data_IF_706593281388
#
_entry.id   IF_706593281388
#
_cell.length_a   1.000
_cell.length_b   1.000
_cell.length_c   1.000
_cell.angle_alpha   90.00
_cell.angle_beta   90.00
_cell.angle_gamma   90.00
#
_symmetry.space_group_name_H-M   'P 1'
#
loop_
_entity.id
_entity.type
_entity.pdbx_description
1 polymer ?
#
# COMPACT_ATOMS: atom_id res chain seq x y z
N UNK A 1 32.78 -23.39 -2.76
CA UNK A 1 31.29 -23.63 -1.98
C UNK A 1 30.87 -23.10 -1.18
N UNK A 2 31.71 -22.40 -0.23
CA UNK A 2 31.16 -21.33 0.61
C UNK A 2 30.61 -20.14 0.19
N UNK A 3 31.15 -19.46 -0.93
CA UNK A 3 30.83 -18.33 -1.48
C UNK A 3 29.45 -18.54 -1.77
N UNK A 4 28.03 -19.42 -1.74
CA UNK A 4 26.79 -18.92 -1.83
C UNK A 4 26.29 -18.23 -0.32
N UNK A 5 26.55 -18.50 0.65
CA UNK A 5 26.44 -17.75 1.38
C UNK A 5 26.94 -16.64 1.78
N UNK A 6 28.39 -16.18 1.12
CA UNK A 6 28.82 -15.13 1.01
C UNK A 6 28.58 -14.18 0.23
N UNK A 7 27.97 -14.31 -0.75
CA UNK A 7 27.13 -13.71 -1.96
C UNK A 7 25.73 -13.79 -1.55
N UNK A 8 25.15 -14.43 -0.70
CA UNK A 8 23.86 -14.09 0.00
C UNK A 8 24.09 -12.44 0.96
N UNK A 9 24.86 -12.70 1.55
CA UNK A 9 25.42 -11.44 2.56
C UNK A 9 25.42 -10.39 2.14
N UNK A 10 26.56 -10.63 0.88
CA UNK A 10 26.89 -9.47 -0.10
C UNK A 10 25.89 -8.73 -0.75
N UNK A 11 24.64 -9.66 -1.28
CA UNK A 11 23.52 -9.47 -2.22
C UNK A 11 22.52 -8.63 -1.13
N UNK A 12 22.50 -9.12 0.28
CA UNK A 12 21.75 -8.62 1.23
C UNK A 12 22.28 -7.25 1.44
N UNK A 13 23.29 -7.24 1.89
CA UNK A 13 23.94 -5.66 2.04
C UNK A 13 23.86 -4.87 1.02
N UNK A 14 23.83 -4.78 -0.54
CA UNK A 14 24.11 -4.36 -1.58
C UNK A 14 22.48 -3.89 -1.30
N UNK A 15 21.55 -4.50 -1.45
CA UNK A 15 20.29 -4.30 -1.61
C UNK A 15 19.89 -3.48 -0.69
N UNK A 16 19.89 -3.58 0.76
CA UNK A 16 20.07 -2.66 1.97
C UNK A 16 20.76 -1.23 1.47
N UNK A 17 21.85 -1.00 1.10
CA UNK A 17 22.02 0.45 0.38
C UNK A 17 21.29 1.12 -0.50
N UNK A 18 20.68 0.11 -1.63
CA UNK A 18 20.02 0.51 -2.49
C UNK A 18 18.88 0.90 -2.26
N UNK A 19 17.86 0.30 -1.35
CA UNK A 19 16.82 0.53 -0.58
C UNK A 19 16.54 1.67 0.35
N UNK A 20 18.06 1.89 0.98
CA UNK A 20 18.17 3.41 1.87
C UNK A 20 18.06 4.71 0.33
N UNK A 21 18.59 4.36 -0.60
CA UNK A 21 18.96 5.35 -1.55
C UNK A 21 17.58 5.56 -1.92
N UNK A 22 17.13 4.85 -2.25
CA UNK A 22 15.56 4.93 -2.90
C UNK A 22 14.82 5.73 -2.36
N UNK A 23 14.88 5.13 -0.71
CA UNK A 23 13.63 5.81 0.36
C UNK A 23 14.73 7.28 0.20
N UNK A 24 15.54 7.57 0.48
CA UNK A 24 15.76 9.34 0.24
C UNK A 24 15.73 9.71 -0.83
N UNK A 25 15.44 9.17 -2.09
CA UNK A 25 15.18 9.99 -3.24
C UNK A 25 13.72 10.42 -3.10
N UNK A 26 12.90 9.06 -2.93
CA UNK A 26 11.52 9.26 -2.22
C UNK A 26 11.18 10.65 -1.65
N UNK A 27 11.88 10.71 -0.31
CA UNK A 27 11.83 11.41 0.88
C UNK A 27 11.93 13.05 -0.54
N UNK A 28 13.65 12.90 -0.93
CA UNK A 28 13.54 14.67 -1.55
C UNK A 28 12.79 14.89 -2.55
N UNK A 29 11.94 13.72 -3.44
CA UNK A 29 11.01 14.03 -4.74
C UNK A 29 9.60 14.66 -4.21
N UNK A 30 9.25 13.47 -2.84
CA UNK A 30 7.89 14.24 -2.95
C UNK A 30 7.86 15.42 -1.55
N UNK A 31 8.52 15.29 -0.83
CA UNK A 31 8.48 16.65 0.19
C UNK A 31 8.19 17.84 -0.48
N UNK A 32 7.58 18.77 0.73
CA UNK A 32 7.36 20.24 0.26
C UNK A 32 8.79 21.45 -0.04
N UNK A 33 8.59 21.57 -0.71
CA UNK A 33 9.59 22.56 -0.76
C UNK A 33 9.81 23.79 0.87
N UNK A 34 9.27 24.09 1.42
CA UNK A 34 9.15 24.19 2.71
C UNK A 34 10.26 23.95 3.36
N UNK A 35 9.62 22.20 4.06
CA UNK A 35 10.61 21.84 4.66
C UNK A 35 11.95 21.29 4.13
N UNK A 36 12.47 21.67 3.27
CA UNK A 36 13.60 21.15 2.39
C UNK A 36 14.87 21.35 3.34
N UNK A 37 15.15 22.48 4.06
CA UNK A 37 15.75 22.99 4.79
C UNK A 37 15.78 22.71 6.16
N UNK A 38 14.66 22.09 6.91
CA UNK A 38 14.14 22.09 7.63
C UNK A 38 13.55 20.66 8.29
N UNK A 39 13.08 20.39 9.36
CA UNK A 39 12.51 19.06 10.10
C UNK A 39 13.50 17.75 9.66
N UNK A 40 14.78 17.50 10.31
CA UNK A 40 15.68 16.79 9.80
C UNK A 40 15.04 15.31 10.91
N UNK A 41 14.76 15.54 11.78
CA UNK A 41 14.26 13.87 12.27
C UNK A 41 13.09 13.52 11.94
N UNK A 42 11.88 14.29 11.68
CA UNK A 42 10.91 13.59 10.80
C UNK A 42 11.58 13.12 9.51
N UNK A 43 12.44 13.61 8.66
CA UNK A 43 12.62 13.34 7.46
C UNK A 43 13.39 11.74 7.59
N UNK A 44 14.57 11.77 9.04
CA UNK A 44 14.90 10.35 9.48
C UNK A 44 14.10 9.71 9.30
N UNK A 45 13.15 9.71 9.94
CA UNK A 45 12.35 8.77 10.47
C UNK A 45 10.72 8.22 9.14
N UNK A 46 11.10 9.03 8.27
CA UNK A 46 10.32 8.85 7.11
C UNK A 46 11.06 7.68 6.53
N UNK A 47 12.95 8.32 5.92
CA UNK A 47 13.65 7.35 5.31
C UNK A 47 13.52 6.28 5.98
N UNK A 48 13.98 6.29 7.35
CA UNK A 48 13.83 4.32 7.77
C UNK A 48 12.40 3.90 8.00
N UNK A 49 11.01 4.66 7.76
CA UNK A 49 10.23 3.97 7.62
C UNK A 49 10.15 3.18 6.25
N UNK A 50 10.27 4.15 5.24
CA UNK A 50 10.59 3.47 3.96
C UNK A 50 10.90 2.43 3.79
N UNK A 51 12.59 2.67 4.89
CA UNK A 51 13.47 1.53 4.03
C UNK A 51 13.02 -0.10 5.19
N UNK A 52 12.22 0.03 6.11
CA UNK A 52 11.66 -1.06 6.75
C UNK A 52 10.76 -1.50 6.16
N UNK A 53 9.79 -0.67 5.61
CA UNK A 53 8.43 -1.40 4.95
C UNK A 53 8.97 -1.96 3.48
N UNK A 54 10.08 -1.06 2.50
CA UNK A 54 10.51 -2.26 1.34
C UNK A 54 11.83 -3.44 2.10
N UNK A 55 12.47 -3.06 3.07
CA UNK A 55 12.97 -4.29 3.64
C UNK A 55 12.38 -5.50 4.09
N UNK A 56 11.55 -5.12 4.73
CA UNK A 56 10.24 -6.43 5.08
C UNK A 56 10.06 -7.13 4.18
N UNK A 57 9.45 -6.46 3.22
CA UNK A 57 9.00 -7.80 2.20
C UNK A 57 10.24 -8.22 1.20
N UNK A 58 11.13 -7.48 0.87
CA UNK A 58 12.38 -8.79 0.56
C UNK A 58 12.98 -9.39 1.52
N UNK A 59 12.71 -9.25 2.19
CA UNK A 59 12.99 -10.64 3.47
C UNK A 59 12.49 -11.97 2.90
N UNK A 60 11.00 -11.88 2.22
CA UNK A 60 10.62 -13.46 2.08
C UNK A 60 11.54 -14.11 1.22
N UNK A 61 11.68 -13.49 -0.41
CA UNK A 61 12.54 -14.31 -1.12
C UNK A 61 14.10 -14.32 -0.67
N UNK A 62 14.37 -13.66 0.37
CA UNK A 62 15.47 -13.25 1.12
C UNK A 62 15.94 -14.88 2.21
N UNK A 63 14.40 -15.25 2.28
CA UNK A 63 14.05 -16.22 3.72
C UNK A 63 14.41 -17.92 2.66
N UNK A 64 13.79 -17.32 1.19
CA UNK A 64 13.79 -18.81 0.43
C UNK A 64 14.68 -18.73 -0.06
N UNK A 65 15.86 -17.90 -0.37
CA UNK A 65 16.89 -18.06 -1.02
C UNK A 65 18.40 -18.35 0.45
N UNK A 66 17.99 -17.76 1.55
CA UNK A 66 18.84 -18.29 2.95
C UNK A 66 18.11 -20.43 2.97
N UNK A 67 16.96 -20.50 3.10
CA UNK A 67 16.68 -21.86 3.45
C UNK A 67 17.56 -23.19 1.83
N UNK A 68 17.54 -22.28 0.37
CA UNK A 68 18.37 -23.33 -0.50
C UNK A 68 19.34 -23.27 -0.46
N UNK A 69 20.42 -21.90 0.34
CA UNK A 69 21.87 -22.32 0.84
C UNK A 69 21.86 -23.28 1.50
N UNK A 70 21.01 -23.65 2.66
CA UNK A 70 21.25 -24.40 3.52
C UNK A 70 20.83 -26.04 3.11
N UNK A 71 19.96 -26.12 2.02
CA UNK A 71 20.04 -27.22 1.38
C UNK A 71 20.76 -27.46 0.58
N UNK A 72 21.80 -26.93 0.19
CA UNK A 72 23.25 -27.22 -0.78
C UNK A 72 24.18 -27.59 -0.06
N UNK A 73 24.19 -27.13 1.50
CA UNK A 73 25.03 -27.37 2.32
C UNK A 73 25.36 -29.04 1.86
N UNK A 74 27.08 -29.45 2.25
CA UNK A 74 27.60 -30.84 1.92
C UNK A 74 27.97 -31.08 3.44
N UNK A 75 28.09 -29.74 4.46
CA UNK A 75 28.47 -30.26 6.16
C UNK A 75 27.77 -29.17 6.74
N UNK A 76 26.87 -30.10 7.41
CA UNK A 76 25.93 -29.62 8.97
C UNK A 76 26.28 -28.59 9.65
N UNK A 77 27.51 -28.32 9.80
CA UNK A 77 27.98 -26.92 10.40
C UNK A 77 27.91 -26.08 9.34
N UNK A 78 27.89 -25.54 7.83
CA UNK A 78 27.77 -24.63 6.88
C UNK A 78 26.60 -23.91 7.22
N UNK A 79 25.31 -24.64 7.52
CA UNK A 79 23.94 -23.65 7.94
C UNK A 79 24.22 -22.98 9.23
N UNK A 80 25.21 -22.78 9.62
CA UNK A 80 25.25 -22.10 10.89
C UNK A 80 25.82 -20.51 10.61
N UNK A 81 26.50 -20.45 8.70
CA UNK A 81 26.94 -19.31 8.05
C UNK A 81 25.86 -18.46 7.77
N UNK A 82 24.70 -19.31 7.88
CA UNK A 82 23.23 -18.64 7.08
C UNK A 82 22.62 -17.43 7.77
N UNK A 83 22.10 -16.89 7.24
CA UNK A 83 21.46 -15.14 8.37
C UNK A 83 20.43 -16.35 9.16
N UNK A 84 20.34 -15.67 10.04
CA UNK A 84 19.38 -15.73 11.31
C UNK A 84 17.48 -15.18 10.96
N UNK A 85 16.96 -16.14 9.98
CA UNK A 85 15.76 -15.45 9.72
C UNK A 85 14.84 -15.05 10.22
N UNK A 86 14.58 -16.28 11.39
CA UNK A 86 13.93 -15.79 12.84
C UNK A 86 13.90 -15.12 13.76
N UNK A 87 15.12 -14.55 14.35
CA UNK A 87 15.32 -13.48 14.64
C UNK A 87 15.53 -12.08 14.12
N UNK A 88 16.13 -12.00 12.65
CA UNK A 88 15.72 -10.91 11.67
C UNK A 88 14.06 -10.71 11.53
N UNK A 89 13.23 -11.77 11.00
CA UNK A 89 11.93 -11.01 11.59
C UNK A 89 11.54 -10.63 12.71
N UNK A 90 11.94 -11.25 13.70
CA UNK A 90 11.62 -10.92 14.85
C UNK A 90 11.80 -9.37 14.94
N UNK A 91 13.18 -9.04 15.24
CA UNK A 91 13.82 -8.09 15.31
C UNK A 91 13.15 -6.58 14.11
N UNK A 92 12.91 -6.92 12.95
CA UNK A 92 12.04 -6.38 12.18
C UNK A 92 10.56 -5.75 12.84
N UNK A 93 9.47 -6.76 12.91
CA UNK A 93 8.44 -6.64 13.54
C UNK A 93 8.66 -5.67 15.04
N UNK A 94 9.79 -5.79 15.86
CA UNK A 94 9.98 -4.98 16.95
C UNK A 94 9.94 -3.48 16.44
N UNK A 95 11.12 -3.56 15.25
CA UNK A 95 10.88 -2.50 14.21
C UNK A 95 10.28 -1.72 14.02
N UNK A 96 9.32 -2.26 12.93
CA UNK A 96 7.78 -1.82 12.71
C UNK A 96 6.66 -1.22 14.17
N UNK A 97 6.96 -2.15 14.58
CA UNK A 97 5.98 -1.91 16.04
C UNK A 97 6.34 -0.48 16.61
N UNK A 98 7.19 -0.29 16.72
CA UNK A 98 8.09 0.80 17.51
C UNK A 98 8.07 1.86 16.36
N UNK A 99 8.20 1.52 15.42
CA UNK A 99 8.28 2.61 14.46
C UNK A 99 6.52 3.07 14.39
N UNK A 100 6.08 2.72 14.24
CA UNK A 100 4.26 2.57 13.81
C UNK A 100 3.60 3.40 15.12
N UNK A 101 4.10 2.49 16.87
CA UNK A 101 3.48 2.90 17.60
C UNK A 101 3.81 3.87 19.00
N UNK A 102 5.14 4.23 18.35
CA UNK A 102 5.96 5.23 19.26
C UNK A 102 6.93 6.34 18.21
N UNK A 103 7.69 5.84 17.31
CA UNK A 103 8.42 7.11 16.43
C UNK A 103 7.60 8.05 15.63
N UNK A 104 6.64 7.51 15.29
CA UNK A 104 5.87 8.37 13.94
C UNK A 104 5.17 9.26 14.65
N UNK A 105 4.26 8.56 15.53
CA UNK A 105 3.43 9.27 16.53
C UNK A 105 4.38 10.55 16.92
N UNK A 106 5.35 10.05 17.72
CA UNK A 106 6.15 11.26 18.60
C UNK A 106 6.77 12.23 17.06
N UNK A 107 7.16 11.84 16.33
CA UNK A 107 7.73 12.87 14.95
C UNK A 107 6.64 13.66 14.85
N UNK A 108 5.45 13.13 14.45
CA UNK A 108 4.11 13.63 14.33
C UNK A 108 3.55 14.85 14.80
N UNK A 109 3.86 14.71 16.37
CA UNK A 109 3.29 15.51 17.07
C UNK A 109 4.47 16.39 17.75
N UNK A 110 5.96 15.82 17.45
CA UNK A 110 6.89 16.81 18.10
C UNK A 110 7.05 17.78 16.67
N UNK A 111 6.62 17.56 15.23
CA UNK A 111 7.09 18.32 14.15
C UNK A 111 5.71 19.37 13.93
N UNK A 112 4.61 18.99 14.31
CA UNK A 112 3.02 19.85 14.71
C UNK A 112 3.60 20.78 16.16
N UNK A 113 4.03 20.24 16.74
CA UNK A 113 4.95 21.10 18.37
C UNK A 113 5.28 22.68 17.40
N UNK A 114 4.85 23.50 17.93
CA UNK A 114 4.57 24.91 18.20
C UNK A 114 6.13 25.77 18.04
N UNK A 115 6.50 26.18 16.98
CA UNK A 115 8.10 26.44 17.07
C UNK A 115 8.66 27.34 17.54
N UNK A 116 7.69 28.53 18.33
CA UNK A 116 7.52 29.40 18.99
C UNK A 116 7.97 28.76 20.66
N UNK A 117 8.28 27.47 20.87
CA UNK A 117 8.29 26.90 22.37
C UNK A 117 9.75 26.00 22.12
N UNK A 118 10.84 26.78 23.28
CA UNK A 118 11.64 26.01 23.76
C UNK A 118 11.85 24.62 23.61
N UNK A 119 12.87 24.35 22.83
CA UNK A 119 13.18 22.40 22.17
C UNK A 119 12.33 21.63 23.64
N UNK A 120 13.00 21.66 24.82
CA UNK A 120 12.24 21.01 26.14
C UNK A 120 10.67 21.34 25.67
N UNK A 121 10.14 22.10 25.93
CA UNK A 121 8.19 21.99 26.17
C UNK A 121 8.28 21.35 25.28
N UNK A 122 8.20 21.29 23.90
CA UNK A 122 8.35 20.99 22.77
C UNK A 122 8.26 19.37 23.14
N UNK A 123 9.30 18.56 23.16
CA UNK A 123 10.01 17.68 23.86
C UNK A 123 9.05 17.21 24.69
N UNK A 124 8.83 17.85 25.56
CA UNK A 124 8.08 17.16 27.01
C UNK A 124 6.31 17.28 26.29
N UNK A 125 5.94 17.78 25.68
CA UNK A 125 4.23 18.04 24.79
C UNK A 125 4.37 16.77 24.02
N UNK A 126 5.36 16.26 23.11
CA UNK A 126 5.42 15.37 22.12
C UNK A 126 5.16 14.18 22.71
N UNK A 127 6.48 14.57 24.35
CA UNK A 127 6.19 12.36 24.95
C UNK A 127 4.73 12.52 26.11
N UNK A 128 3.97 13.54 25.88
CA UNK A 128 2.65 13.32 26.61
C UNK A 128 1.80 12.41 25.66
N UNK A 129 1.88 12.87 24.75
CA UNK A 129 0.43 12.69 23.69
C UNK A 129 1.16 11.34 22.74
N UNK A 130 2.46 11.15 22.83
CA UNK A 130 2.71 9.65 22.82
C UNK A 130 2.22 8.91 23.68
N UNK A 131 2.79 9.25 25.29
CA UNK A 131 2.39 8.07 25.98
C UNK A 131 0.73 8.26 26.04
N UNK A 132 -0.35 8.88 25.99
CA UNK A 132 -1.41 9.36 25.65
C UNK A 132 -1.88 8.11 24.69
N UNK A 133 -1.24 8.13 23.30
CA UNK A 133 -1.47 7.63 21.88
C UNK A 133 -1.14 5.99 22.36
N UNK A 134 -0.30 5.91 23.00
CA UNK A 134 0.42 4.78 23.23
C UNK A 134 -0.49 3.82 24.43
N UNK A 135 -1.24 4.68 25.38
CA UNK A 135 -1.69 3.66 26.03
C UNK A 135 -3.15 3.46 25.75
N UNK A 136 -3.91 4.30 24.30
CA UNK A 136 -4.81 3.85 23.87
C UNK A 136 -4.59 2.90 22.60
N UNK A 137 -3.69 2.47 22.20
CA UNK A 137 -3.51 1.99 21.37
C UNK A 137 -3.06 0.30 22.10
N UNK A 138 -2.26 0.36 23.11
CA UNK A 138 -1.85 -0.70 23.64
C UNK A 138 -3.39 -1.46 25.02
N UNK A 139 -4.29 -0.23 25.76
CA UNK A 139 -5.54 -0.66 25.52
C UNK A 139 -6.33 -1.19 24.85
N UNK A 140 -6.35 -0.61 23.95
CA UNK A 140 -6.96 -1.54 22.38
C UNK A 140 -6.48 -2.92 21.76
N UNK A 141 -5.17 -2.91 21.68
CA UNK A 141 -4.34 -4.47 21.35
C UNK A 141 -4.40 -5.09 22.39
N UNK A 142 -4.31 -4.75 23.76
CA UNK A 142 -4.94 -5.48 24.63
C UNK A 142 -6.09 -6.30 25.10
N UNK A 143 -6.86 -6.02 24.71
CA UNK A 143 -8.26 -5.78 24.82
C UNK A 143 -8.75 -6.88 23.53
N UNK A 144 -7.98 -6.56 22.47
CA UNK A 144 -8.16 -7.83 21.14
C UNK A 144 -6.98 -9.01 21.46
N UNK A 145 -6.04 -8.92 22.01
CA UNK A 145 -5.16 -9.69 22.59
C UNK A 145 -6.20 -10.76 23.62
N UNK A 146 -6.66 -10.20 24.95
CA UNK A 146 -7.55 -10.58 25.95
C UNK A 146 -8.93 -11.66 25.00
N UNK A 147 -9.42 -11.48 24.15
CA UNK A 147 -10.70 -11.77 23.43
C UNK A 147 -10.33 -12.83 22.17
N UNK A 148 -9.09 -12.91 21.22
CA UNK A 148 -8.43 -13.31 19.99
C UNK A 148 -7.72 -13.98 20.20
N UNK A 149 -6.46 -13.44 20.77
CA UNK A 149 -5.10 -14.30 21.46
C UNK A 149 -4.81 -15.04 21.61
N UNK A 150 -5.68 -15.77 21.98
CA UNK A 150 -5.36 -17.31 22.25
C UNK A 150 -5.31 -18.51 21.14
N UNK A 151 -4.93 -19.48 20.82
CA UNK A 151 -5.09 -20.40 19.96
C UNK A 151 -5.76 -21.47 20.73
N UNK A 152 -6.77 -21.70 19.58
CA UNK A 152 -7.80 -23.19 19.60
C UNK A 152 -7.32 -24.34 18.87
N UNK A 153 -6.19 -24.84 19.46
CA UNK A 153 -5.81 -26.28 18.32
C UNK A 153 -7.00 -27.56 18.63
N UNK A 154 -7.84 -28.15 17.48
CA UNK A 154 -8.57 -28.91 17.84
C UNK A 154 -7.61 -30.13 17.09
N UNK A 155 -7.63 -30.83 18.27
CA UNK A 155 -7.42 -32.42 18.65
C UNK A 155 -8.18 -33.42 18.05
N UNK A 156 -8.45 -34.15 16.40
CA UNK A 156 -9.39 -34.63 16.48
C UNK A 156 -8.78 -35.79 16.66
N UNK A 157 -10.25 -36.27 17.31
CA UNK A 157 -9.75 -38.19 17.31
C UNK A 157 -10.68 -38.45 16.29
N UNK A 158 -10.49 -39.52 15.79
CA UNK A 158 -10.66 -40.60 14.42
C UNK A 158 -11.86 -41.59 14.89
N UNK A 159 -12.83 -41.42 14.93
CA UNK A 159 -13.71 -43.09 14.70
C UNK A 159 -14.95 -42.43 14.01
N UNK A 160 -14.65 -43.86 12.77
CA UNK A 160 -15.14 -43.99 11.46
C UNK A 160 -16.40 -44.82 12.08
N UNK A 161 -17.67 -44.47 11.44
CA UNK A 161 -18.85 -45.68 10.63
C UNK A 161 -19.39 -45.37 9.42
N UNK A 162 -19.72 -46.25 9.31
CA UNK A 162 -20.11 -46.29 7.89
C UNK A 162 -21.71 -45.85 7.57
N UNK A 163 -21.61 -45.04 6.59
CA UNK A 163 -23.28 -44.55 6.30
C UNK A 163 -23.81 -44.69 4.83
N UNK A 164 -24.89 -45.66 4.28
CA UNK A 164 -25.13 -45.77 3.12
C UNK A 164 -25.14 -44.29 1.98
N UNK A 165 -25.35 -44.07 0.97
CA UNK A 165 -26.03 -43.23 0.25
C UNK A 165 -26.75 -43.05 -0.12
N UNK A 166 -27.49 -41.62 -0.49
CA UNK A 166 -28.70 -41.35 -0.58
C UNK A 166 -28.64 -41.20 -2.85
N UNK A 167 -30.17 -41.29 -2.73
CA UNK A 167 -30.21 -41.94 -4.18
C UNK A 167 -29.92 -40.40 -5.37
N UNK A 168 -30.07 -40.65 -6.57
CA UNK A 168 -29.50 -40.21 -7.90
C UNK A 168 -30.53 -38.69 -8.66
N UNK A 169 -31.50 -38.49 -7.65
CA UNK A 169 -32.19 -37.98 -8.71
C UNK A 169 -33.08 -36.78 -8.76
N UNK A 170 -32.04 -35.45 -8.80
CA UNK A 170 -32.71 -34.05 -8.26
C UNK A 170 -31.74 -33.73 -9.03
N UNK A 171 -32.31 -33.48 -10.41
CA UNK A 171 -31.71 -32.00 -11.48
C UNK A 171 -32.93 -31.92 -12.48
N UNK A 172 -33.27 -31.07 -12.09
CA UNK A 172 -34.63 -30.58 -13.05
C UNK A 172 -35.77 -29.09 -12.47
N UNK A 173 -34.80 -27.96 -12.45
CA UNK A 173 -35.02 -26.65 -11.88
C UNK A 173 -34.18 -25.18 -12.39
N UNK A 174 -33.70 -25.43 -13.96
CA UNK A 174 -33.65 -24.12 -14.48
C UNK A 174 -34.41 -24.27 -15.88
N UNK A 175 -35.59 -22.74 -16.35
CA UNK A 175 -36.17 -22.58 -17.16
C UNK A 175 -36.40 -20.98 -17.48
N UNK A 176 -35.57 -20.96 -18.67
CA UNK A 176 -35.45 -19.45 -19.11
C UNK A 176 -36.77 -19.04 -19.44
N UNK A 177 -37.11 -17.20 -19.42
CA UNK A 177 -37.70 -16.64 -20.07
C UNK A 177 -38.32 -15.26 -20.13
N UNK A 178 -37.51 -13.85 -20.59
CA UNK A 178 -38.17 -12.99 -21.52
C UNK A 178 -37.99 -11.26 -20.43
N UNK A 179 -38.81 -10.61 -21.66
CA UNK A 179 -37.69 -9.65 -22.02
C UNK A 179 -38.13 -7.97 -21.14
N UNK A 180 -37.33 -7.30 -21.85
CA UNK A 180 -37.54 -5.79 -21.98
C UNK A 180 -36.68 -4.91 -22.99
N UNK A 181 -37.38 -4.05 -23.58
CA UNK A 181 -37.21 -3.16 -24.63
C UNK A 181 -37.93 -1.75 -24.81
N UNK A 182 -37.53 -0.24 -24.66
CA UNK A 182 -36.22 0.31 -24.75
C UNK A 182 -36.06 1.51 -24.50
N UNK A 183 -36.28 2.72 -25.14
CA UNK A 183 -35.46 3.60 -25.27
C UNK A 183 -35.76 5.19 -25.10
N UNK A 184 -34.95 6.07 -24.77
CA UNK A 184 -34.86 7.73 -24.48
C UNK A 184 -33.81 8.40 -25.29
N UNK A 185 -34.48 9.61 -25.34
CA UNK A 185 -33.73 10.75 -26.50
C UNK A 185 -33.18 11.25 -25.91
N UNK A 186 -32.30 12.26 -27.26
CA UNK A 186 -32.19 13.91 -27.06
C UNK A 186 -31.16 14.59 -26.70
N UNK A 187 -30.33 15.34 -27.39
CA UNK A 187 -30.12 16.60 -26.52
C UNK A 187 -30.01 17.50 -25.49
N UNK A 188 -29.13 18.25 -25.70
CA UNK A 188 -28.69 19.20 -26.45
C UNK A 188 -26.89 19.78 -25.80
N UNK A 189 -26.15 20.48 -26.46
CA UNK A 189 -24.95 21.00 -25.89
C UNK A 189 -24.84 22.52 -26.79
N UNK A 190 -24.74 23.37 -25.25
CA UNK A 190 -24.50 24.63 -25.28
C UNK A 190 -24.13 25.84 -23.73
N UNK A 191 -23.01 26.05 -23.37
CA UNK A 191 -22.80 27.11 -22.60
C UNK A 191 -21.32 26.87 -22.12
N UNK A 192 -20.27 27.46 -22.44
CA UNK A 192 -19.18 27.08 -21.68
C UNK A 192 -18.38 28.21 -22.20
N UNK A 193 -18.48 29.37 -22.68
CA UNK A 193 -18.43 30.54 -23.06
C UNK A 193 -18.06 31.64 -22.11
N UNK A 194 -19.17 32.13 -21.06
CA UNK A 194 -19.35 32.47 -20.27
C UNK A 194 -18.74 32.61 -19.26
N UNK A 195 -18.09 31.42 -18.30
CA UNK A 195 -17.76 31.24 -17.13
C UNK A 195 -16.46 31.51 -17.14
N UNK A 196 -15.71 31.72 -18.04
CA UNK A 196 -14.03 32.04 -17.72
C UNK A 196 -13.80 33.66 -17.55
N UNK A 197 -14.94 34.35 -17.34
CA UNK A 197 -14.63 36.23 -17.00
C UNK A 197 -15.43 36.38 -15.66
N UNK A 198 -16.11 35.87 -15.52
CA UNK A 198 -16.79 35.92 -13.86
C UNK A 198 -15.89 34.91 -12.35
N UNK A 199 -15.03 34.19 -12.93
CA UNK A 199 -13.58 33.85 -11.72
C UNK A 199 -13.23 34.52 -11.56
N UNK A 200 -12.43 35.75 -12.26
CA UNK A 200 -11.45 36.39 -12.06
C UNK A 200 -12.08 37.55 -10.73
N UNK A 201 -13.16 37.83 -11.33
CA UNK A 201 -13.42 38.81 -10.45
C UNK A 201 -14.13 38.64 -9.07
N UNK A 202 -14.36 37.33 -8.92
CA UNK A 202 -14.59 36.48 -7.57
C UNK A 202 -13.53 36.22 -6.19
N UNK A 203 -12.32 36.32 -7.37
CA UNK A 203 -11.11 36.17 -6.26
C UNK A 203 -10.60 37.77 -5.90
N UNK A 204 -10.89 38.29 -6.80
CA UNK A 204 -10.44 39.69 -6.30
C UNK A 204 -11.42 40.00 -5.15
N UNK A 205 -12.51 39.88 -4.97
CA UNK A 205 -13.71 40.09 -3.97
C UNK A 205 -13.06 39.08 -2.41
N UNK A 206 -12.62 38.75 -2.85
CA UNK A 206 -12.80 37.62 -1.15
C UNK A 206 -11.41 38.39 -0.72
N UNK A 207 -10.36 38.90 -1.10
CA UNK A 207 -9.28 39.27 -0.80
C UNK A 207 -9.52 40.82 0.01
N UNK A 208 -10.44 41.35 0.07
CA UNK A 208 -11.01 42.74 0.58
C UNK A 208 -11.72 42.14 1.75
N UNK A 209 -12.75 40.88 2.04
CA UNK A 209 -13.17 40.62 2.89
C UNK A 209 -12.26 40.09 4.57
N UNK A 210 -10.59 39.52 3.99
CA UNK A 210 -9.67 39.59 4.46
C UNK A 210 -9.24 40.98 5.21
N UNK A 211 -8.74 41.98 4.55
CA UNK A 211 -8.80 43.05 5.52
C UNK A 211 -10.04 43.31 6.58
N UNK A 212 -11.17 42.89 6.57
CA UNK A 212 -12.17 43.19 7.71
C UNK A 212 -12.56 42.12 8.59
N UNK A 213 -11.70 41.05 9.16
CA UNK A 213 -11.31 40.72 10.52
C UNK A 213 -12.00 39.82 10.77
N UNK A 214 -13.61 39.50 10.28
CA UNK A 214 -14.58 38.93 10.39
C UNK A 214 -14.46 36.97 10.10
N UNK A 215 -13.04 36.56 10.90
CA UNK A 215 -13.04 34.98 10.79
C UNK A 215 -14.44 33.56 10.95
N UNK A 216 -15.28 34.24 10.91
CA UNK A 216 -16.62 33.41 11.11
C UNK A 216 -16.38 31.74 10.32
N UNK A 217 -17.23 31.06 10.81
CA UNK A 217 -17.83 29.79 10.58
C UNK A 217 -18.17 29.61 8.44
N UNK A 218 -18.76 30.50 7.75
CA UNK A 218 -19.17 30.98 6.52
C UNK A 218 -17.87 30.94 5.87
N UNK A 219 -16.91 32.15 6.13
CA UNK A 219 -15.62 32.85 5.73
C UNK A 219 -14.68 31.43 5.65
N UNK A 220 -14.66 30.49 7.10
CA UNK A 220 -13.99 29.42 6.58
C UNK A 220 -13.95 28.31 5.48
N UNK A 221 -15.30 27.80 5.33
CA UNK A 221 -15.80 27.08 4.50
C UNK A 221 -15.43 27.68 2.93
N UNK A 222 -15.85 28.58 2.76
CA UNK A 222 -15.52 29.20 1.24
C UNK A 222 -14.21 29.80 1.23
N UNK A 223 -12.85 29.94 1.60
CA UNK A 223 -11.47 29.82 2.08
C UNK A 223 -11.63 28.60 1.46
N UNK A 224 -11.72 27.18 2.30
CA UNK A 224 -11.59 25.67 1.85
C UNK A 224 -11.73 25.51 0.02
N UNK A 225 -12.98 25.81 -0.14
CA UNK A 225 -13.63 25.99 -1.24
C UNK A 225 -12.58 26.61 -2.42
N UNK A 226 -12.03 27.51 -2.06
CA UNK A 226 -11.34 28.45 -3.13
C UNK A 226 -10.03 27.41 -3.15
N UNK A 227 -9.28 27.52 -1.82
CA UNK A 227 -8.21 26.73 -1.73
C UNK A 227 -7.94 25.45 -2.21
N UNK A 228 -8.99 24.60 -2.66
CA UNK A 228 -9.77 23.74 -3.46
C UNK A 228 -9.46 23.73 -4.87
N UNK A 229 -10.10 24.49 -5.33
CA UNK A 229 -9.97 25.16 -6.72
C UNK A 229 -9.21 25.86 -7.29
N UNK A 230 -7.71 26.67 -6.50
CA UNK A 230 -6.82 26.99 -5.99
C UNK A 230 -5.63 25.48 -6.69
N UNK A 231 -6.18 24.44 -6.11
CA UNK A 231 -5.22 23.50 -6.14
C UNK A 231 -5.69 22.45 -7.21
N UNK A 232 -6.58 22.55 -7.85
CA UNK A 232 -7.38 22.02 -8.94
C UNK A 232 -6.43 22.79 -10.36
N UNK A 233 -6.76 24.28 -10.02
CA UNK A 233 -6.01 24.93 -11.12
C UNK A 233 -4.54 24.91 -10.94
N UNK A 234 -3.55 24.56 -10.12
CA UNK A 234 -2.18 24.26 -9.87
C UNK A 234 -1.72 22.77 -10.70
N UNK A 235 -2.83 21.88 -10.52
CA UNK A 235 -2.42 20.52 -11.11
C UNK A 235 -2.89 20.87 -12.16
N UNK A 236 -3.99 21.52 -12.89
CA UNK A 236 -4.50 21.45 -14.18
C UNK A 236 -3.27 22.94 -14.99
N UNK A 237 -2.28 23.49 -14.55
CA UNK A 237 -1.31 24.13 -14.42
C UNK A 237 0.13 23.36 -14.84
N UNK A 238 0.21 22.43 -14.00
CA UNK A 238 1.76 21.71 -13.68
C UNK A 238 1.57 20.63 -15.43
N UNK A 239 -0.07 20.44 -15.67
CA UNK A 239 -0.31 18.98 -16.29
C UNK A 239 0.21 19.83 -17.74
N UNK A 240 -0.42 21.65 -18.24
CA UNK A 240 0.11 21.82 -19.51
C UNK A 240 1.53 22.34 -19.42
N UNK A 241 2.04 22.41 -18.32
CA UNK A 241 3.83 22.88 -18.05
C UNK A 241 4.18 21.50 -18.58
N UNK A 242 3.92 19.93 -18.25
CA UNK A 242 4.30 18.62 -18.95
C UNK A 242 4.21 18.86 -20.16
N UNK A 243 3.60 19.22 -20.65
CA UNK A 243 2.88 18.94 -22.18
C UNK A 243 3.42 20.30 -23.02
N UNK A 244 3.71 21.39 -22.86
CA UNK A 244 4.16 22.50 -23.28
C UNK A 244 5.49 22.94 -22.25
N UNK A 245 6.55 22.28 -22.18
CA UNK A 245 7.93 23.01 -21.73
C UNK A 245 8.07 24.07 -22.45
N UNK A 246 8.10 25.20 -21.69
CA UNK A 246 8.85 26.53 -22.52
C UNK A 246 10.51 27.01 -22.07
N UNK A 247 11.13 27.36 -22.96
CA UNK A 247 12.37 28.14 -22.37
C UNK A 247 13.68 27.36 -22.90
N UNK A 248 14.80 27.66 -23.08
CA UNK A 248 15.78 27.29 -23.91
C UNK A 248 16.07 25.65 -24.32
N UNK A 249 15.67 24.59 -23.26
CA UNK A 249 15.64 23.46 -23.30
C UNK A 249 14.36 22.31 -23.71
N UNK A 250 13.87 23.14 -24.06
CA UNK A 250 12.11 22.72 -24.08
C UNK A 250 11.93 21.18 -25.16
N UNK A 251 13.03 20.91 -26.12
CA UNK A 251 12.87 19.65 -26.97
C UNK A 251 13.34 18.86 -25.90
N UNK A 252 14.32 18.82 -25.28
CA UNK A 252 15.13 17.96 -24.40
C UNK A 252 13.99 17.66 -23.00
N UNK A 253 13.38 18.55 -22.80
CA UNK A 253 12.19 17.99 -21.63
C UNK A 253 11.24 17.43 -22.25
N UNK A 254 10.76 17.98 -23.31
CA UNK A 254 9.96 17.70 -24.53
C UNK A 254 9.94 15.78 -24.57
N UNK A 255 11.48 15.42 -25.36
CA UNK A 255 11.62 14.04 -25.44
C UNK A 255 11.93 13.31 -23.75
N UNK A 256 11.95 13.80 -22.71
CA UNK A 256 12.18 12.98 -21.91
C UNK A 256 10.72 12.89 -21.16
N UNK A 257 9.91 13.75 -20.98
CA UNK A 257 8.12 13.81 -20.91
C UNK A 257 7.52 12.54 -22.31
N UNK A 258 7.90 12.37 -23.52
CA UNK A 258 7.60 11.86 -24.48
C UNK A 258 8.25 10.73 -23.72
N UNK A 259 9.45 9.81 -23.91
CA UNK A 259 9.96 9.06 -22.86
C UNK A 259 9.26 8.20 -21.60
N UNK A 260 8.90 9.50 -20.54
CA UNK A 260 8.61 8.69 -19.50
C UNK A 260 6.95 8.87 -19.68
N UNK A 261 6.25 9.32 -20.69
CA UNK A 261 5.04 8.34 -20.95
C UNK A 261 4.77 7.26 -21.59
N UNK A 262 6.10 7.07 -22.80
CA UNK A 262 6.45 5.43 -23.09
C UNK A 262 6.65 4.94 -21.96
N UNK A 263 7.41 5.00 -21.20
CA UNK A 263 7.88 4.33 -19.61
C UNK A 263 6.49 4.23 -18.97
N UNK A 264 5.77 4.75 -18.82
CA UNK A 264 4.58 4.93 -17.69
C UNK A 264 3.58 3.61 -18.76
N UNK A 265 3.23 3.66 -19.71
CA UNK A 265 2.81 2.46 -20.80
C UNK A 265 3.39 1.26 -20.66
N UNK A 266 4.84 1.09 -20.88
CA UNK A 266 5.44 -0.07 -20.97
C UNK A 266 5.43 -0.43 -19.30
N UNK A 267 5.47 0.31 -18.41
CA UNK A 267 5.36 -0.13 -17.08
C UNK A 267 3.69 -1.00 -16.71
N UNK A 268 2.49 0.33 -17.32
CA UNK A 268 1.27 0.02 -17.66
C UNK A 268 0.77 -1.77 -17.67
N UNK A 269 1.40 -2.21 -18.89
CA UNK A 269 1.69 -3.30 -19.51
C UNK A 269 2.00 -4.67 -19.14
N UNK A 270 3.21 -4.39 -17.76
CA UNK A 270 4.21 -5.38 -17.20
C UNK A 270 2.60 -5.39 -16.25
N UNK A 271 2.68 -4.26 -15.66
CA UNK A 271 1.64 -4.72 -14.37
C UNK A 271 0.64 -4.82 -14.91
N UNK A 272 -0.53 -4.97 -15.64
CA UNK A 272 -1.37 -5.33 -15.92
C UNK A 272 -1.67 -7.29 -16.28
N UNK A 273 -0.72 -7.40 -17.01
CA UNK A 273 -0.44 -8.83 -16.49
C UNK A 273 0.38 -9.70 -15.57
N UNK A 274 1.39 -8.87 -14.74
CA UNK A 274 1.55 -9.14 -13.32
C UNK A 274 0.21 -9.09 -12.23
N UNK A 275 -0.77 -8.40 -12.50
CA UNK A 275 -2.08 -8.51 -11.96
C UNK A 275 -2.86 -9.64 -12.26
N UNK A 276 -3.07 -9.71 -13.83
CA UNK A 276 -3.76 -10.76 -14.32
C UNK A 276 -2.65 -12.00 -13.62
N UNK A 277 -1.56 -12.73 -13.61
CA UNK A 277 -1.11 -13.31 -12.71
C UNK A 277 -1.35 -13.79 -11.85
N UNK A 278 -1.11 -12.67 -10.56
CA UNK A 278 -1.37 -12.68 -9.17
C UNK A 278 -3.21 -13.01 -9.37
N UNK A 279 -4.47 -12.23 -10.01
CA UNK A 279 -5.58 -12.95 -9.75
C UNK A 279 -5.94 -14.29 -9.94
N UNK A 280 -5.34 -15.02 -11.28
CA UNK A 280 -5.15 -15.86 -11.91
C UNK A 280 -4.61 -17.43 -10.30
N UNK A 281 -3.48 -16.58 -9.82
CA UNK A 281 -3.22 -17.40 -8.61
C UNK A 281 -3.85 -17.22 -7.65
N UNK A 282 -4.43 -16.58 -7.35
CA UNK A 282 -5.57 -16.29 -6.21
C UNK A 282 -6.74 -17.26 -5.80
N UNK A 283 -6.79 -17.29 -7.69
CA UNK A 283 -8.60 -17.96 -7.94
C UNK A 283 -7.83 -19.41 -7.47
N UNK A 284 -6.95 -20.29 -8.48
CA UNK A 284 -6.71 -21.55 -8.66
C UNK A 284 -5.92 -22.16 -7.74
N UNK A 285 -5.18 -21.43 -7.02
CA UNK A 285 -4.32 -21.92 -5.44
C UNK A 285 -4.71 -21.38 -4.01
N UNK A 286 -5.98 -20.30 -4.44
CA UNK A 286 -6.26 -19.75 -2.68
C UNK A 286 -7.80 -20.08 -2.04
N UNK A 287 -8.45 -19.87 -3.69
CA UNK A 287 -9.99 -19.93 -3.39
C UNK A 287 -10.86 -21.17 -4.08
N UNK A 288 -10.05 -22.22 -3.94
CA UNK A 288 -10.39 -23.56 -4.55
C UNK A 288 -9.41 -24.82 -3.57
N UNK A 289 -10.64 -25.45 -3.18
CA UNK A 289 -10.11 -26.44 -1.72
C UNK A 289 -10.47 -27.99 -2.49
N UNK A 290 -9.45 -28.63 -2.76
CA UNK A 290 -8.10 -28.76 -2.59
C UNK A 290 -8.19 -27.93 -4.49
N UNK A 291 -6.59 -27.23 -4.04
CA UNK A 291 -6.72 -26.36 -5.19
C UNK A 291 -6.22 -26.78 -6.50
N UNK A 292 -6.67 -26.22 -7.55
CA UNK A 292 -6.35 -26.71 -8.95
C UNK A 292 -5.23 -27.02 -9.43
N UNK A 293 -4.15 -25.72 -9.27
CA UNK A 293 -2.85 -26.27 -9.71
C UNK A 293 -2.59 -24.75 -8.67
N UNK A 294 -0.90 -25.64 -8.43
CA UNK A 294 0.15 -25.07 -7.66
C UNK A 294 0.78 -23.86 -8.34
N UNK A 295 0.45 -23.55 -9.57
CA UNK A 295 0.55 -22.45 -10.77
C UNK A 295 2.06 -21.83 -10.60
N UNK A 296 2.03 -20.62 -9.99
CA UNK A 296 2.93 -19.53 -9.71
C UNK A 296 3.88 -20.28 -8.89
N UNK A 297 3.61 -20.94 -7.85
CA UNK A 297 4.86 -21.77 -7.14
C UNK A 297 5.48 -22.70 -7.93
N UNK A 298 4.60 -23.66 -8.68
CA UNK A 298 5.68 -24.22 -10.15
C UNK A 298 6.36 -23.95 -10.70
N UNK A 299 5.87 -22.72 -11.76
CA UNK A 299 6.82 -21.70 -12.57
C UNK A 299 8.19 -21.14 -11.22
N UNK A 300 7.83 -20.74 -10.17
CA UNK A 300 8.92 -20.43 -9.69
C UNK A 300 10.31 -21.34 -9.14
N UNK A 301 9.69 -22.86 -8.99
CA UNK A 301 10.55 -24.29 -8.75
C UNK A 301 10.73 -24.79 -10.15
N UNK A 302 9.93 -24.28 -11.15
CA UNK A 302 10.81 -24.66 -12.77
C UNK A 302 11.87 -23.71 -13.01
N UNK A 303 11.69 -22.26 -11.94
CA UNK A 303 12.71 -21.35 -12.75
C UNK A 303 14.26 -21.49 -12.20
N UNK A 304 13.65 -22.09 -10.59
CA UNK A 304 15.38 -22.43 -9.93
C UNK A 304 15.83 -23.22 -10.37
N UNK A 305 15.19 -24.87 -11.07
CA UNK A 305 15.59 -25.70 -11.63
C UNK A 305 16.29 -25.60 -12.46
N UNK A 306 16.32 -24.29 -13.20
CA UNK A 306 16.80 -23.59 -15.16
C UNK A 306 18.51 -23.10 -14.11
N UNK A 307 18.13 -22.05 -13.46
CA UNK A 307 19.36 -21.34 -12.29
C UNK A 307 18.79 -20.97 -10.88
N UNK A 308 19.62 -21.66 -10.67
CA UNK A 308 19.26 -22.01 -8.60
C UNK A 308 18.73 -20.30 -7.70
N UNK A 309 18.19 -19.06 -8.41
CA UNK A 309 18.27 -17.81 -7.73
C UNK A 309 17.09 -17.16 -8.36
N UNK A 310 16.69 -18.15 -9.69
CA UNK A 310 15.70 -17.47 -11.24
C UNK A 310 14.78 -17.60 -10.30
N UNK A 311 14.01 -18.56 -9.67
CA UNK A 311 12.68 -18.90 -9.21
C UNK A 311 12.75 -17.73 -7.91
N UNK A 312 13.57 -17.49 -7.16
CA UNK A 312 13.97 -16.39 -5.86
C UNK A 312 13.80 -15.41 -6.60
N UNK A 313 14.18 -14.74 -7.69
CA UNK A 313 14.04 -13.34 -8.16
C UNK A 313 12.77 -12.93 -8.74
N UNK A 314 12.35 -14.85 -9.38
CA UNK A 314 10.58 -13.98 -10.01
C UNK A 314 9.71 -13.62 -9.29
N UNK A 315 9.67 -14.49 -7.69
CA UNK A 315 9.30 -14.74 -6.59
C UNK A 315 9.37 -12.86 -5.80
N UNK A 316 10.48 -13.19 -5.65
CA UNK A 316 10.61 -11.14 -4.83
C UNK A 316 10.26 -9.92 -5.64
N UNK A 317 9.87 -10.32 -7.29
CA UNK A 317 9.31 -9.30 -7.98
C UNK A 317 7.80 -9.35 -7.98
N UNK A 318 7.51 -10.68 -8.13
CA UNK A 318 5.61 -10.98 -7.67
C UNK A 318 5.33 -10.02 -6.13
N UNK A 319 6.36 -9.70 -5.20
CA UNK A 319 6.01 -9.95 -3.93
C UNK A 319 6.11 -7.97 -3.80
N UNK A 320 7.31 -8.04 -4.40
CA UNK A 320 7.41 -5.99 -4.20
C UNK A 320 6.46 -5.82 -5.18
N UNK A 321 5.74 -6.25 -6.31
CA UNK A 321 4.93 -5.49 -7.11
C UNK A 321 3.46 -5.20 -6.18
N UNK A 322 3.05 -6.64 -5.61
CA UNK A 322 1.95 -6.30 -4.26
C UNK A 322 2.24 -4.83 -3.38
N UNK A 323 3.51 -4.84 -3.17
CA UNK A 323 3.56 -3.48 -2.30
C UNK A 323 3.94 -2.42 -2.75
N UNK A 324 4.73 -2.32 -4.26
CA UNK A 324 4.42 -1.35 -4.92
C UNK A 324 2.56 -0.79 -5.63
N UNK A 325 1.66 -1.79 -5.01
CA UNK A 325 0.15 -1.88 -6.00
C UNK A 325 -0.40 -1.16 -4.22
N UNK A 326 0.11 -1.49 -3.71
CA UNK A 326 -0.44 -0.68 -2.00
C UNK A 326 -0.03 0.35 -1.87
N UNK A 327 0.86 0.60 -2.27
CA UNK A 327 1.67 2.40 -1.67
C UNK A 327 1.13 3.19 -2.80
N UNK A 328 1.04 2.50 -4.59
CA UNK A 328 0.53 3.40 -5.45
C UNK A 328 -1.09 3.85 -4.67
N UNK A 329 -1.79 2.88 -4.53
CA UNK A 329 -3.14 3.06 -3.75
C UNK A 329 -3.21 3.67 -2.84
N UNK A 330 -2.33 3.78 -1.33
CA UNK A 330 -2.29 5.01 -0.19
C UNK A 330 -1.83 6.13 -1.09
N UNK A 331 -1.01 6.93 -2.19
CA UNK A 331 -0.73 7.18 -2.51
C UNK A 331 -2.02 8.36 -3.06
N UNK A 332 -2.75 7.40 -3.95
CA UNK A 332 -4.44 8.00 -4.11
C UNK A 332 -4.91 8.53 -3.03
N UNK A 333 -4.94 7.22 -2.04
CA UNK A 333 -6.08 7.28 -0.99
C UNK A 333 -6.29 8.72 -0.05
N UNK A 334 -7.08 10.20 -0.64
CA UNK A 334 -7.64 11.16 -0.16
C UNK A 334 -8.60 10.98 0.80
N UNK A 335 -9.08 9.85 1.40
CA UNK A 335 -10.28 9.68 2.63
C UNK A 335 -10.61 10.72 3.99
N UNK A 336 -11.12 11.53 4.15
CA UNK A 336 -11.75 11.61 5.85
C UNK A 336 -12.44 10.72 6.40
N UNK A 337 -11.87 9.63 7.27
CA UNK A 337 -12.54 8.90 7.91
C UNK A 337 -12.62 9.57 9.20
N UNK A 338 -13.75 9.12 10.22
CA UNK A 338 -14.60 10.18 10.93
C UNK A 338 -13.50 10.96 11.88
N UNK A 339 -12.51 10.39 12.50
CA UNK A 339 -11.55 11.07 13.53
C UNK A 339 -10.44 11.36 12.29
N UNK A 340 -10.09 11.27 11.23
CA UNK A 340 -8.51 10.91 10.99
C UNK A 340 -8.54 11.78 9.10
N UNK A 341 -7.91 12.46 8.62
CA UNK A 341 -7.67 12.80 7.38
C UNK A 341 -6.54 12.69 6.83
N UNK A 342 -7.10 11.50 5.88
CA UNK A 342 -5.45 10.61 5.41
C UNK A 342 -5.47 11.97 4.15
N UNK A 343 -4.29 12.44 4.19
CA UNK A 343 -3.98 13.13 2.70
C UNK A 343 -3.10 12.31 2.01
N UNK A 344 -3.80 12.63 0.41
CA UNK A 344 -2.90 11.87 -0.69
C UNK A 344 -1.44 12.65 -0.55
N UNK A 345 -0.69 11.59 -1.14
CA UNK A 345 0.96 11.93 -1.25
C UNK A 345 1.05 12.62 -2.65
N UNK A 346 1.78 13.47 -2.73
CA UNK A 346 1.98 14.46 -3.55
C UNK A 346 3.41 14.47 -4.10
N UNK A 347 3.78 14.32 -5.21
CA UNK A 347 5.40 14.76 -5.92
C UNK A 347 5.86 16.47 -5.52
N UNK A 348 6.46 16.60 -4.95
CA UNK A 348 6.81 18.11 -4.46
C UNK A 348 6.14 19.00 -3.58
N UNK A 349 5.37 17.72 -2.79
CA UNK A 349 4.03 18.88 -2.22
C UNK A 349 3.54 18.50 -1.14
N UNK A 350 4.19 17.25 -0.39
CA UNK A 350 3.70 16.63 1.16
C UNK A 350 4.38 17.52 1.53
N UNK A 351 3.69 17.58 2.58
CA UNK A 351 4.03 18.15 3.70
C UNK A 351 4.31 17.31 4.79
N UNK A 352 5.38 17.42 5.97
CA UNK A 352 5.87 16.31 6.47
C UNK A 352 5.52 15.29 7.53
N UNK A 353 3.99 15.92 8.05
CA UNK A 353 3.29 15.50 8.72
C UNK A 353 2.64 14.20 7.96
N UNK A 354 1.77 14.52 6.73
CA UNK A 354 1.29 14.07 6.16
C UNK A 354 1.90 13.08 5.55
N UNK A 355 3.29 13.21 4.99
CA UNK A 355 4.57 11.84 4.77
C UNK A 355 4.30 10.85 6.10
N UNK A 356 5.07 11.34 7.16
CA UNK A 356 5.20 10.10 8.48
C UNK A 356 3.55 9.65 8.68
N UNK A 357 2.54 10.31 8.05
CA UNK A 357 1.14 9.42 8.69
C UNK A 357 1.25 8.24 7.40
N UNK A 358 1.20 8.48 6.15
CA UNK A 358 1.52 7.51 5.30
C UNK A 358 2.46 6.67 5.01
N UNK A 359 3.65 7.09 5.41
CA UNK A 359 4.63 6.19 5.96
C UNK A 359 4.34 4.82 6.69
N UNK A 360 3.15 5.46 8.51
CA UNK A 360 2.91 4.72 9.30
C UNK A 360 2.13 3.66 8.43
N UNK A 361 1.26 4.10 7.46
CA UNK A 361 0.08 2.99 6.74
C UNK A 361 0.91 1.98 5.98
N UNK A 362 2.05 2.67 4.74
CA UNK A 362 2.90 1.38 4.79
C UNK A 362 3.38 0.91 5.03
N UNK A 363 4.02 1.04 6.29
CA UNK A 363 4.45 -0.01 7.33
C UNK A 363 3.14 -0.85 7.80
N UNK A 364 2.03 -0.61 8.44
CA UNK A 364 0.83 -1.46 8.79
C UNK A 364 1.01 -2.73 7.46
N UNK A 365 0.37 -2.17 6.29
CA UNK A 365 0.10 -2.59 5.40
C UNK A 365 1.31 -3.96 4.90
N UNK A 366 2.51 -3.50 5.00
CA UNK A 366 3.43 -4.34 4.45
C UNK A 366 3.72 -5.63 5.81
N UNK A 367 2.66 -5.42 6.27
CA UNK A 367 3.05 -6.59 7.46
C UNK A 367 1.64 -7.85 7.07
N UNK A 368 0.56 -6.79 5.89
CA UNK A 368 -0.65 -7.59 5.88
C UNK A 368 0.23 -8.36 3.95
N UNK A 369 0.96 -7.40 3.30
CA UNK A 369 0.99 -7.92 1.98
C UNK A 369 2.15 -9.29 2.46
N UNK A 370 2.76 -9.20 3.71
CA UNK A 370 4.22 -10.35 3.71
C UNK A 370 2.94 -11.54 4.17
N UNK A 371 2.30 -11.59 5.08
CA UNK A 371 1.52 -12.72 5.72
C UNK A 371 1.06 -13.45 3.99
N UNK A 372 0.09 -11.97 3.05
CA UNK A 372 -0.53 -12.68 2.02
C UNK A 372 0.36 -13.55 1.06
N UNK A 373 1.54 -12.85 0.99
CA UNK A 373 2.69 -13.53 0.38
C UNK A 373 2.77 -15.14 0.38
N UNK A 374 3.22 -15.04 1.92
CA UNK A 374 3.43 -15.94 2.33
C UNK A 374 2.49 -16.94 2.58
N UNK A 375 1.35 -16.69 2.27
CA UNK A 375 -0.03 -17.58 2.26
C UNK A 375 -0.05 -18.28 1.11
N UNK A 376 0.11 -17.23 0.24
CA UNK A 376 -0.22 -17.66 -1.55
C UNK A 376 0.60 -17.83 -2.34
N UNK A 377 2.42 -18.15 -1.39
CA UNK A 377 2.87 -19.03 -2.40
C UNK A 377 4.06 -20.16 -0.87
N UNK A 378 3.07 -20.56 -0.19
CA UNK A 378 3.18 -21.69 0.89
C UNK A 378 3.76 -22.58 0.22
N UNK A 379 3.72 -23.54 -1.12
CA UNK A 379 4.06 -24.10 -1.43
C UNK A 379 5.82 -24.02 -1.84
N UNK A 380 6.06 -22.72 -2.54
CA UNK A 380 7.46 -22.59 -2.94
C UNK A 380 8.15 -22.34 -1.93
N UNK A 381 7.67 -21.70 -0.75
CA UNK A 381 8.59 -20.71 0.61
C UNK A 381 8.26 -21.70 1.96
N UNK A 382 8.30 -23.11 1.31
CA UNK A 382 7.85 -24.38 2.35
C UNK A 382 9.27 -24.21 3.11
N UNK A 383 8.90 -24.32 4.75
CA UNK A 383 9.68 -24.42 5.79
C UNK A 383 10.61 -23.20 5.71
N UNK A 384 10.66 -22.19 5.14
CA UNK A 384 11.15 -21.13 5.75
C UNK A 384 10.62 -20.26 6.94
N UNK A 385 11.39 -19.63 7.80
CA UNK A 385 11.07 -18.90 8.45
C UNK A 385 9.76 -18.07 8.76
N UNK A 386 9.44 -17.35 7.67
CA UNK A 386 8.21 -16.81 7.09
C UNK A 386 6.98 -17.29 7.16
N UNK A 387 6.62 -19.01 6.77
CA UNK A 387 6.21 -20.13 6.56
C UNK A 387 5.96 -20.35 8.12
N UNK A 388 6.82 -20.48 9.25
CA UNK A 388 6.29 -21.17 10.18
C UNK A 388 5.47 -19.93 11.07
N UNK A 389 5.36 -18.72 10.80
CA UNK A 389 5.35 -17.79 12.04
C UNK A 389 3.90 -17.18 10.91
N UNK A 390 3.43 -17.25 9.66
CA UNK A 390 2.12 -17.31 9.11
C UNK A 390 1.15 -18.54 8.91
N UNK A 391 2.03 -19.63 8.69
CA UNK A 391 1.35 -20.34 7.92
C UNK A 391 0.85 -21.23 9.74
N UNK A 392 1.46 -21.43 10.21
CA UNK A 392 0.54 -22.20 11.02
C UNK A 392 -0.29 -21.57 12.35
N UNK A 393 0.47 -20.51 13.32
CA UNK A 393 -0.35 -20.00 14.15
C UNK A 393 -1.65 -19.03 13.51
N UNK A 394 -1.42 -18.23 12.63
CA UNK A 394 -2.91 -17.44 12.66
C UNK A 394 -3.97 -18.41 12.13
N UNK A 395 -4.23 -19.32 11.59
CA UNK A 395 -5.28 -20.15 10.87
C UNK A 395 -5.83 -20.78 12.25
N UNK A 396 -5.21 -21.09 13.31
CA UNK A 396 -5.38 -20.98 14.79
C UNK A 396 -5.69 -20.26 15.56
N UNK A 397 -5.57 -19.80 16.24
CA UNK A 397 -6.23 -18.11 16.51
C UNK A 397 -7.83 -18.25 16.58
N UNK A 398 -8.36 -17.87 18.19
CA UNK A 398 -9.54 -17.95 18.08
C UNK A 398 -10.76 -16.79 17.88
N UNK A 399 -11.42 -17.50 17.31
CA UNK A 399 -12.68 -15.99 16.24
C UNK A 399 -11.71 -15.91 15.14
N UNK A 400 -10.77 -15.07 14.87
CA UNK A 400 -10.30 -15.02 13.28
C UNK A 400 -9.84 -16.14 12.76
N UNK A 401 -9.72 -17.11 13.30
CA UNK A 401 -9.40 -18.34 12.25
C UNK A 401 -10.49 -18.94 11.41
N UNK A 402 -12.47 -18.44 11.69
CA UNK A 402 -13.06 -18.87 10.30
C UNK A 402 -12.77 -17.55 9.23
N UNK A 403 -12.23 -16.41 9.27
CA UNK A 403 -11.58 -15.37 8.51
C UNK A 403 -10.91 -16.32 7.64
N UNK A 404 -10.02 -16.67 7.83
CA UNK A 404 -8.85 -17.72 7.42
C UNK A 404 -9.38 -18.39 6.73
N UNK A 405 -10.02 -19.58 7.12
CA UNK A 405 -10.69 -20.91 7.11
C UNK A 405 -11.82 -20.53 5.93
N UNK A 406 -12.01 -19.63 5.56
CA UNK A 406 -12.95 -19.11 4.53
C UNK A 406 -12.96 -18.01 3.67
N UNK A 407 -11.66 -18.12 3.80
CA UNK A 407 -10.96 -17.43 2.69
C UNK A 407 -11.02 -15.97 2.46
N UNK A 408 -11.79 -15.25 3.37
CA UNK A 408 -12.40 -14.15 3.61
C UNK A 408 -11.75 -12.73 2.99
N UNK A 409 -10.48 -12.69 2.86
CA UNK A 409 -10.02 -11.68 2.81
C UNK A 409 -9.58 -11.71 1.35
N UNK A 410 -9.29 -13.04 1.14
CA UNK A 410 -8.86 -13.46 -0.47
C UNK A 410 -10.28 -13.25 -1.29
N UNK A 411 -11.26 -13.60 -0.94
CA UNK A 411 -12.60 -13.27 -1.64
C UNK A 411 -12.87 -11.77 -1.75
N UNK A 412 -12.80 -10.88 -0.53
CA UNK A 412 -12.53 -9.68 -0.34
C UNK A 412 -11.91 -8.85 -1.71
N UNK A 413 -10.33 -9.27 -1.28
CA UNK A 413 -9.62 -8.72 -2.44
C UNK A 413 -10.01 -8.67 -3.94
N UNK A 414 -10.27 -10.41 -4.00
CA UNK A 414 -10.68 -10.62 -5.62
C UNK A 414 -11.56 -9.70 -5.97
N UNK A 415 -13.16 -9.30 -5.28
CA UNK A 415 -13.78 -8.89 -5.03
C UNK A 415 -13.86 -7.08 -5.74
N UNK A 416 -13.19 -7.10 -4.59
CA UNK A 416 -12.61 -5.38 -4.43
C UNK A 416 -12.09 -5.16 -5.80
N UNK A 417 -10.90 -6.14 -6.39
CA UNK A 417 -10.19 -6.02 -7.62
C UNK A 417 -11.29 -5.90 -8.57
N UNK A 418 -11.65 -6.75 -9.06
CA UNK A 418 -13.51 -7.15 -9.96
C UNK A 418 -13.80 -5.33 -10.40
N UNK A 419 -14.24 -5.42 -9.14
CA UNK A 419 -15.47 -4.07 -9.08
C UNK A 419 -14.72 -2.77 -9.27
N UNK A 420 -13.02 -2.70 -8.98
CA UNK A 420 -12.64 -1.70 -9.39
C UNK A 420 -12.26 -1.44 -10.54
N UNK A 421 -11.38 -2.73 -11.37
CA UNK A 421 -11.33 -3.46 -12.89
C UNK A 421 -13.00 -2.45 -13.80
N UNK A 422 -14.32 -3.30 -12.79
CA UNK A 422 -15.47 -2.90 -13.73
C UNK A 422 -15.46 -1.41 -13.59
N UNK A 423 -15.19 -0.86 -12.46
CA UNK A 423 -15.41 0.86 -12.01
C UNK A 423 -14.14 1.69 -12.84
N UNK A 424 -12.94 0.84 -12.97
CA UNK A 424 -12.44 2.18 -14.39
C UNK A 424 -12.88 1.45 -15.63
N UNK A 425 -12.86 0.54 -15.87
CA UNK A 425 -13.65 0.50 -17.44
C UNK A 425 -14.84 1.08 -17.69
N UNK A 426 -16.11 1.30 -16.99
CA UNK A 426 -17.03 2.09 -17.39
C UNK A 426 -16.62 3.41 -16.67
N UNK A 427 -16.31 3.61 -16.40
CA UNK A 427 -16.23 5.07 -15.55
C UNK A 427 -15.25 6.04 -15.59
N UNK A 428 -14.01 5.44 -15.84
CA UNK A 428 -12.40 5.92 -15.74
C UNK A 428 -12.18 6.79 -16.69
N UNK A 429 -13.16 6.54 -17.87
CA UNK A 429 -12.98 7.95 -18.95
C UNK A 429 -13.92 9.05 -19.22
N UNK A 430 -14.38 8.48 -18.01
CA UNK A 430 -15.08 9.91 -17.48
C UNK A 430 -14.43 10.96 -16.48
N UNK A 431 -13.68 11.55 -17.36
CA UNK A 431 -13.08 13.22 -16.50
C UNK A 431 -13.97 13.43 -15.82
N UNK A 432 -13.91 13.37 -14.48
CA UNK A 432 -14.14 13.98 -13.24
C UNK A 432 -14.34 15.88 -13.79
N UNK A 433 -15.64 16.17 -14.35
CA UNK A 433 -15.64 17.77 -14.16
C UNK A 433 -16.14 18.08 -12.99
N UNK A 434 -15.17 18.99 -12.42
CA UNK A 434 -15.67 19.72 -11.30
C UNK A 434 -17.05 20.00 -11.03
N UNK A 435 -17.57 18.98 -10.35
CA UNK A 435 -19.01 19.49 -10.01
C UNK A 435 -19.04 20.76 -8.68
N UNK A 436 -19.22 21.93 -8.94
CA UNK A 436 -19.41 23.30 -8.21
C UNK A 436 -19.79 24.51 -9.20
N UNK A 437 -21.15 24.40 -8.79
CA UNK A 437 -21.91 26.10 -9.28
C UNK A 437 -21.10 26.91 -8.06
N UNK A 438 -20.40 27.83 -7.89
CA UNK A 438 -19.77 28.47 -6.88
C UNK A 438 -21.09 29.76 -6.44
N UNK A 439 -22.10 29.17 -5.99
CA UNK A 439 -23.08 30.60 -5.83
C UNK A 439 -22.91 31.43 -4.19
N UNK A 440 -22.23 32.08 -4.42
CA UNK A 440 -22.03 33.48 -3.20
C UNK A 440 -23.73 33.89 -3.01
N UNK A 441 -23.56 32.86 -1.41
CA UNK A 441 -25.10 33.58 -1.44
C UNK A 441 -24.69 35.06 -0.81
N UNK A 442 -24.96 36.28 -1.00
CA UNK A 442 -25.12 37.47 -0.91
C UNK A 442 -25.35 37.91 0.53
#
# INVERSE_FOLDING_TARGET
>A
MGDFNVALVIVAAVVSVLVLLVSVYLLVNYQHPDDANQAWFPKLVVVLGITVAVLSILMLPADVANRQACKRAVYSGACALTLPMKTLWLVVYIIDAVLVFLVIPFAMFYYEGDQDKSVGKRLKSALIWVVASAVVCGLILGILYALIGKVDFTVRHLSSSVQAFPNPNQFSAFTSGQPCIAPLTRQEATELGKKAKELKKAAEALHQEERSGNKGRKWRKNVKAVEKELLLLENDMNALEEMYPQGEKAEATWAFTVLAYIGKLIFGIVGLIVSIAWVAHIIIYLLVDPPLSSFLNEIFIKLDSVWGLLGTAAFAFFCFYLLIAVIAGEMMLGLKLVFITIHPMKWGGTLMNSFLFNVGLILLCSISVIQFCATAFAYYAQATAAQEIFGHTLQSLRGIKYLYKYNVFQYGFVALAILTLFYYALFGWRKRKPTGRFQLSN
#
